data_IF_775542455409
#
_entry.id   IF_775542455409
#
_cell.length_a   1.000
_cell.length_b   1.000
_cell.length_c   1.000
_cell.angle_alpha   90.00
_cell.angle_beta   90.00
_cell.angle_gamma   90.00
#
_symmetry.space_group_name_H-M   'P 1'
#
loop_
_entity.id
_entity.type
_entity.pdbx_description
1 polymer ?
#
# COMPACT_ATOMS: atom_id res chain seq x y z
N UNK A 1 -11.81 -26.31 -22.78
CA UNK A 1 -13.08 -25.99 -22.76
C UNK A 1 -14.14 -26.50 -22.36
N UNK A 2 -14.97 -26.25 -21.06
CA UNK A 2 -15.82 -26.62 -20.61
C UNK A 2 -16.61 -25.42 -20.54
N UNK A 3 -17.61 -25.10 -21.26
CA UNK A 3 -18.79 -24.49 -20.49
C UNK A 3 -19.71 -25.31 -19.72
N UNK A 4 -19.86 -24.65 -18.36
CA UNK A 4 -20.94 -25.52 -17.53
C UNK A 4 -21.50 -24.18 -17.42
N UNK A 5 -23.30 -24.78 -17.65
CA UNK A 5 -24.39 -24.01 -17.28
C UNK A 5 -24.72 -23.45 -16.22
N UNK A 6 -25.86 -23.05 -16.44
CA UNK A 6 -26.82 -22.30 -14.98
C UNK A 6 -27.40 -23.40 -14.09
N UNK A 7 -26.98 -23.06 -13.03
CA UNK A 7 -27.96 -23.42 -11.74
C UNK A 7 -27.69 -23.14 -10.45
N UNK A 8 -28.66 -22.56 -9.40
CA UNK A 8 -28.79 -22.52 -7.81
C UNK A 8 -27.49 -22.13 -7.02
N UNK A 9 -27.75 -21.04 -6.74
CA UNK A 9 -27.89 -20.56 -5.16
C UNK A 9 -26.40 -21.08 -4.25
N UNK A 10 -25.59 -21.71 -4.24
CA UNK A 10 -24.47 -22.09 -3.12
C UNK A 10 -23.50 -22.12 -3.93
N UNK A 11 -22.09 -21.32 -4.44
CA UNK A 11 -20.72 -21.51 -4.86
C UNK A 11 -20.35 -20.83 -3.26
N UNK A 12 -19.67 -22.01 -2.22
CA UNK A 12 -18.95 -21.13 -0.84
C UNK A 12 -17.50 -20.90 -1.56
N UNK A 13 -17.12 -19.80 -1.27
CA UNK A 13 -16.02 -18.73 -1.13
C UNK A 13 -14.61 -19.21 -0.60
N UNK A 14 -14.76 -20.49 0.39
CA UNK A 14 -13.58 -21.14 0.59
C UNK A 14 -14.35 -22.55 0.42
N UNK A 15 -12.78 -23.49 -0.13
CA UNK A 15 -12.46 -24.55 0.01
C UNK A 15 -11.98 -25.14 0.88
N UNK A 16 -12.24 -25.43 2.29
CA UNK A 16 -11.37 -25.75 3.27
C UNK A 16 -10.81 -27.39 3.19
N UNK A 17 -9.89 -28.13 3.71
CA UNK A 17 -9.20 -29.00 3.64
C UNK A 17 -10.20 -30.27 4.19
N UNK A 18 -11.44 -29.84 4.82
CA UNK A 18 -12.49 -30.79 5.69
C UNK A 18 -13.12 -30.64 4.50
N UNK A 19 -14.04 -29.77 3.94
CA UNK A 19 -14.68 -29.71 2.86
C UNK A 19 -14.37 -30.17 2.02
N UNK A 20 -13.35 -31.08 1.52
CA UNK A 20 -12.87 -31.86 0.14
C UNK A 20 -13.19 -33.25 0.82
N UNK A 21 -13.66 -33.67 1.99
CA UNK A 21 -14.25 -34.98 2.45
C UNK A 21 -15.71 -35.55 2.24
N UNK A 22 -16.57 -34.26 1.80
CA UNK A 22 -17.80 -34.44 1.59
C UNK A 22 -18.47 -34.30 0.80
N UNK A 23 -18.15 -33.96 -0.93
CA UNK A 23 -18.85 -33.70 -1.81
C UNK A 23 -18.37 -33.66 -2.82
N UNK A 24 -18.54 -34.61 -3.98
CA UNK A 24 -18.45 -34.79 -5.57
C UNK A 24 -16.67 -34.87 -6.22
N UNK A 25 -16.30 -35.17 -7.01
CA UNK A 25 -14.94 -35.58 -7.96
C UNK A 25 -14.46 -34.19 -8.48
N UNK A 26 -15.40 -33.08 -8.56
CA UNK A 26 -14.78 -31.49 -9.18
C UNK A 26 -14.54 -30.99 -8.11
N UNK A 27 -14.60 -30.86 -6.95
CA UNK A 27 -14.09 -30.75 -5.62
C UNK A 27 -12.87 -30.61 -5.01
N UNK A 28 -12.74 -32.08 -5.66
CA UNK A 28 -11.63 -32.60 -4.93
C UNK A 28 -10.35 -32.45 -6.20
N UNK A 29 -11.03 -32.02 -7.97
CA UNK A 29 -9.83 -31.95 -8.89
C UNK A 29 -9.55 -30.69 -8.49
N UNK A 30 -10.97 -29.42 -7.90
CA UNK A 30 -10.37 -27.83 -8.36
C UNK A 30 -9.41 -27.91 -6.66
N UNK A 31 -9.51 -28.52 -5.72
CA UNK A 31 -8.44 -28.31 -4.51
C UNK A 31 -7.29 -29.12 -5.12
N UNK A 32 -6.99 -29.69 -5.72
CA UNK A 32 -5.67 -30.72 -6.58
C UNK A 32 -4.87 -29.53 -7.69
N UNK A 33 -5.45 -28.59 -8.09
CA UNK A 33 -5.12 -27.74 -8.84
C UNK A 33 -4.80 -26.48 -8.02
N UNK A 34 -5.32 -25.80 -7.32
CA UNK A 34 -5.49 -24.31 -6.63
C UNK A 34 -5.46 -24.87 -4.98
N UNK A 35 -5.46 -25.96 -4.46
CA UNK A 35 -5.28 -25.76 -3.30
C UNK A 35 -6.62 -24.92 -2.31
N UNK A 36 -5.54 -24.02 -1.52
CA UNK A 36 -6.67 -23.42 -0.30
C UNK A 36 -6.58 -21.75 -1.06
N UNK A 37 -6.45 -21.81 -1.97
CA UNK A 37 -7.05 -20.27 -2.95
C UNK A 37 -7.82 -19.88 -2.99
N UNK A 38 -8.64 -18.85 -2.65
CA UNK A 38 -9.88 -18.35 -3.17
C UNK A 38 -9.79 -18.06 -4.42
N UNK A 39 -11.28 -18.21 -5.10
CA UNK A 39 -11.69 -18.29 -6.47
C UNK A 39 -13.08 -17.26 -6.46
N UNK A 40 -12.92 -15.92 -6.56
CA UNK A 40 -13.85 -14.94 -6.74
C UNK A 40 -14.34 -15.20 -8.09
N UNK A 41 -15.53 -15.64 -8.45
CA UNK A 41 -16.11 -15.53 -9.80
C UNK A 41 -16.48 -14.40 -10.39
N UNK A 42 -15.62 -13.56 -10.97
CA UNK A 42 -16.12 -12.00 -11.59
C UNK A 42 -17.44 -11.93 -12.60
N UNK A 43 -18.13 -13.61 -13.16
CA UNK A 43 -18.88 -13.35 -13.77
C UNK A 43 -20.31 -13.10 -13.17
N UNK A 44 -20.78 -13.13 -12.38
CA UNK A 44 -22.02 -12.89 -11.38
C UNK A 44 -22.36 -11.35 -11.81
N UNK A 45 -21.22 -10.06 -11.18
CA UNK A 45 -21.01 -8.98 -11.51
C UNK A 45 -21.67 -8.94 -12.99
N UNK A 46 -20.31 -9.91 -14.03
CA UNK A 46 -20.69 -9.30 -15.17
C UNK A 46 -21.78 -9.95 -16.16
N UNK A 47 -22.61 -10.99 -15.24
CA UNK A 47 -23.89 -11.22 -16.34
C UNK A 47 -25.37 -10.80 -15.79
N UNK A 48 -25.51 -10.04 -14.28
CA UNK A 48 -26.27 -9.62 -14.34
C UNK A 48 -26.89 -8.07 -14.40
N UNK A 49 -25.46 -7.33 -14.79
CA UNK A 49 -25.73 -6.18 -15.15
C UNK A 49 -25.21 -6.01 -17.05
N UNK A 50 -25.00 -6.81 -17.58
CA UNK A 50 -24.37 -6.55 -18.84
C UNK A 50 -25.04 -6.91 -19.94
N UNK A 51 -26.57 -6.14 -20.23
CA UNK A 51 -27.33 -6.72 -21.41
C UNK A 51 -26.63 -4.97 -22.38
N UNK A 52 -25.84 -4.39 -22.16
CA UNK A 52 -24.93 -3.83 -23.13
C UNK A 52 -23.66 -3.20 -22.55
N UNK A 53 -22.46 -3.86 -22.54
CA UNK A 53 -21.47 -3.40 -22.97
C UNK A 53 -20.18 -4.42 -23.40
N UNK A 54 -19.46 -3.78 -24.61
CA UNK A 54 -18.18 -4.53 -24.88
C UNK A 54 -16.89 -4.18 -23.90
N UNK A 55 -16.22 -5.12 -23.69
CA UNK A 55 -15.08 -4.30 -21.89
C UNK A 55 -14.31 -3.34 -22.33
N UNK A 56 -14.38 -2.20 -21.55
CA UNK A 56 -14.05 -0.88 -21.75
C UNK A 56 -12.50 -1.19 -21.17
N UNK A 57 -11.88 -1.93 -21.13
CA UNK A 57 -10.97 -2.65 -20.83
C UNK A 57 -10.82 -3.99 -21.23
N UNK A 58 -9.69 -4.40 -22.37
CA UNK A 58 -9.87 -6.08 -23.14
C UNK A 58 -8.93 -6.70 -22.01
N UNK A 59 -8.23 -6.41 -21.57
CA UNK A 59 -7.23 -6.96 -20.51
C UNK A 59 -7.97 -7.53 -19.28
N UNK A 60 -7.28 -8.74 -19.06
CA UNK A 60 -7.88 -9.52 -17.48
C UNK A 60 -6.99 -8.99 -16.38
N UNK A 61 -8.15 -8.34 -15.68
CA UNK A 61 -7.95 -7.47 -13.59
C UNK A 61 -7.29 -9.00 -12.75
N UNK A 62 -5.48 -8.33 -13.16
CA UNK A 62 -5.48 -9.76 -11.87
C UNK A 62 -4.72 -8.69 -10.76
N UNK A 63 -5.14 -9.37 -9.13
CA UNK A 63 -4.87 -8.71 -8.15
C UNK A 63 -3.87 -9.78 -7.67
N UNK A 64 -2.68 -9.42 -7.15
CA UNK A 64 -2.11 -10.21 -6.17
C UNK A 64 -1.82 -9.83 -4.85
N UNK A 65 -2.58 -10.63 -4.18
CA UNK A 65 -2.35 -10.21 -2.65
C UNK A 65 -1.34 -11.29 -2.42
N UNK A 66 0.44 -10.57 -1.83
CA UNK A 66 1.25 -11.73 -1.27
C UNK A 66 1.50 -11.03 0.37
N UNK A 67 1.04 -12.09 0.76
CA UNK A 67 1.07 -12.37 2.54
C UNK A 67 2.22 -12.37 3.25
N UNK A 68 2.24 -11.99 4.55
CA UNK A 68 4.11 -12.43 4.40
C UNK A 68 3.56 -14.00 5.11
N UNK A 69 4.73 -14.27 5.30
CA UNK A 69 5.00 -15.56 5.52
C UNK A 69 4.90 -16.16 7.23
N UNK A 70 4.26 -17.28 7.42
CA UNK A 70 4.47 -17.50 8.50
C UNK A 70 5.68 -17.17 10.08
N UNK A 71 6.58 -17.25 9.18
CA UNK A 71 7.52 -17.32 10.28
C UNK A 71 7.91 -15.64 10.46
N UNK A 72 7.30 -14.72 9.60
CA UNK A 72 7.37 -13.20 9.72
C UNK A 72 6.93 -13.16 10.81
N UNK A 73 5.61 -13.66 10.97
CA UNK A 73 4.20 -13.30 12.22
C UNK A 73 4.44 -14.28 13.22
N UNK A 74 4.91 -15.01 13.42
CA UNK A 74 5.17 -16.14 14.19
C UNK A 74 6.57 -15.45 15.36
N UNK A 75 6.44 -14.62 16.25
CA UNK A 75 7.18 -14.61 17.45
C UNK A 75 6.74 -14.87 19.17
N UNK A 76 6.17 -15.64 19.66
CA UNK A 76 5.57 -15.91 20.47
C UNK A 76 6.67 -17.52 21.27
N UNK A 77 7.88 -17.25 22.12
CA UNK A 77 7.99 -18.20 22.87
C UNK A 77 7.36 -18.72 23.17
N UNK A 78 6.84 -20.22 22.91
CA UNK A 78 5.88 -21.38 23.49
C UNK A 78 4.70 -21.70 22.27
N UNK A 79 5.40 -22.50 21.32
CA UNK A 79 4.03 -23.08 20.51
C UNK A 79 2.68 -23.10 20.34
N UNK A 80 2.38 -21.74 20.36
CA UNK A 80 0.92 -21.21 20.29
C UNK A 80 1.15 -20.87 18.99
N UNK A 81 0.19 -22.37 18.17
CA UNK A 81 -0.25 -21.79 16.82
C UNK A 81 -1.02 -20.65 16.51
N UNK A 82 -0.51 -19.67 15.54
CA UNK A 82 -0.97 -18.73 14.97
C UNK A 82 -2.26 -18.51 14.62
N UNK A 83 -3.56 -18.86 14.96
CA UNK A 83 -4.70 -18.50 14.54
C UNK A 83 -4.97 -17.53 13.36
N UNK A 84 -5.05 -18.17 12.61
CA UNK A 84 -4.81 -17.73 11.04
C UNK A 84 -5.63 -16.31 10.88
N UNK A 85 -4.60 -15.26 9.83
CA UNK A 85 -4.69 -14.08 9.22
C UNK A 85 -6.29 -14.48 8.51
N UNK A 86 -7.24 -13.18 8.55
CA UNK A 86 -8.58 -13.23 7.91
C UNK A 86 -8.12 -11.90 7.53
N UNK A 87 -8.28 -11.84 5.99
CA UNK A 87 -8.45 -11.06 4.82
C UNK A 87 -9.94 -10.47 5.49
N UNK A 88 -10.29 -9.09 5.71
CA UNK A 88 -11.61 -8.34 5.65
C UNK A 88 -11.60 -7.74 4.75
N UNK A 89 -13.03 -6.99 4.11
CA UNK A 89 -13.25 -5.88 3.28
C UNK A 89 -12.31 -5.72 1.94
N UNK A 90 -11.77 -6.99 1.83
CA UNK A 90 -11.30 -6.56 0.14
C UNK A 90 -12.35 -6.45 -0.81
N UNK A 91 -12.76 -5.35 -1.23
CA UNK A 91 -13.57 -5.04 -1.81
C UNK A 91 -12.95 -4.37 -3.47
N UNK A 92 -14.41 -4.47 -4.74
CA UNK A 92 -13.79 -4.33 -5.95
C UNK A 92 -14.98 -3.33 -6.10
N UNK A 93 -14.44 -2.23 -6.65
CA UNK A 93 -15.42 -0.90 -6.53
C UNK A 93 -15.37 -0.93 -8.10
N UNK A 94 -16.57 -0.70 -8.47
CA UNK A 94 -16.60 -0.73 -10.12
C UNK A 94 -17.99 0.01 -10.24
N UNK A 95 -18.02 0.78 -11.43
CA UNK A 95 -19.08 1.50 -11.70
C UNK A 95 -19.33 0.81 -13.06
N UNK A 96 -20.90 0.84 -13.23
CA UNK A 96 -22.12 0.60 -14.14
C UNK A 96 -22.55 1.40 -14.80
N UNK A 97 -22.83 1.69 -15.91
CA UNK A 97 -23.25 2.88 -16.87
C UNK A 97 -24.59 1.91 -17.80
N UNK A 98 -25.88 2.32 -17.11
CA UNK A 98 -27.22 1.83 -17.71
C UNK A 98 -27.80 2.16 -18.80
N UNK A 99 -26.92 3.12 -18.88
CA UNK A 99 -27.75 4.47 -20.30
C UNK A 99 -27.19 4.23 -21.25
N UNK A 100 -27.04 3.70 -22.61
CA UNK A 100 -26.44 3.81 -23.68
C UNK A 100 -25.47 4.99 -24.32
N UNK A 101 -26.27 5.96 -24.53
CA UNK A 101 -25.71 7.19 -24.70
C UNK A 101 -24.32 7.29 -23.88
N UNK A 102 -24.54 7.78 -22.69
CA UNK A 102 -23.41 7.26 -21.78
C UNK A 102 -22.47 6.43 -21.71
N UNK A 103 -22.44 5.00 -22.34
CA UNK A 103 -21.66 4.34 -22.23
C UNK A 103 -21.39 4.43 -23.76
N UNK A 104 -21.81 4.48 -24.36
CA UNK A 104 -20.41 4.86 -25.99
C UNK A 104 -19.78 6.08 -25.88
N UNK A 105 -20.20 6.91 -25.13
CA UNK A 105 -19.61 8.56 -24.98
C UNK A 105 -17.67 7.76 -23.67
N UNK A 106 -18.40 6.88 -22.68
CA UNK A 106 -17.43 6.48 -22.00
C UNK A 106 -16.34 5.63 -22.76
N UNK A 107 -16.64 4.62 -23.70
CA UNK A 107 -16.52 3.51 -24.77
C UNK A 107 -15.71 4.50 -25.43
N UNK A 108 -16.26 5.23 -25.96
CA UNK A 108 -15.62 6.67 -26.92
C UNK A 108 -14.04 6.99 -26.22
N UNK A 109 -14.19 7.61 -24.69
CA UNK A 109 -13.38 7.58 -23.96
C UNK A 109 -11.96 6.46 -23.61
N UNK A 110 -12.09 5.25 -23.86
CA UNK A 110 -11.70 4.17 -23.34
C UNK A 110 -10.95 4.42 -24.89
N UNK A 111 -11.54 4.20 -25.71
CA UNK A 111 -11.47 4.00 -27.01
C UNK A 111 -10.02 4.78 -27.73
N UNK A 112 -10.01 5.78 -26.86
CA UNK A 112 -8.92 6.71 -27.06
C UNK A 112 -7.58 7.22 -26.20
N UNK A 113 -6.85 7.67 -26.50
CA UNK A 113 -5.33 7.02 -25.17
C UNK A 113 -5.78 8.66 -24.41
N UNK A 114 -5.61 7.28 -23.02
CA UNK A 114 -6.41 7.94 -21.60
C UNK A 114 -5.16 7.70 -21.09
N UNK A 115 -4.63 8.53 -19.85
CA UNK A 115 -4.12 8.35 -18.51
C UNK A 115 -4.99 8.63 -17.65
N UNK A 116 -4.92 7.74 -16.34
CA UNK A 116 -5.05 7.24 -15.28
C UNK A 116 -4.30 7.72 -13.75
N UNK A 117 -4.25 9.11 -12.78
CA UNK A 117 -3.27 8.66 -12.12
C UNK A 117 -4.05 8.33 -11.03
N UNK A 118 -2.97 7.52 -10.43
CA UNK A 118 -3.32 6.48 -8.77
C UNK A 118 -2.17 7.19 -7.81
N UNK A 119 -2.32 6.99 -6.58
CA UNK A 119 -1.49 6.55 -5.76
C UNK A 119 -0.38 5.54 -5.20
N UNK A 120 0.51 5.55 -4.83
CA UNK A 120 1.66 4.40 -4.85
C UNK A 120 2.31 4.20 -3.61
N UNK A 121 2.13 3.68 -2.76
CA UNK A 121 3.25 2.76 -1.61
C UNK A 121 3.94 2.21 -1.84
N UNK A 122 5.53 2.04 -1.77
CA UNK A 122 6.31 0.98 -2.29
C UNK A 122 6.84 0.92 -0.63
N UNK A 123 7.03 -0.20 -0.01
CA UNK A 123 8.03 -0.70 0.88
C UNK A 123 9.68 -0.98 0.41
N UNK A 124 10.02 0.02 0.59
CA UNK A 124 12.09 0.15 -0.05
C UNK A 124 12.56 -0.73 0.47
N UNK A 125 12.30 -0.47 2.10
CA UNK A 125 13.36 -1.40 2.83
C UNK A 125 12.53 -1.70 4.04
N UNK A 126 13.48 -2.43 4.87
CA UNK A 126 13.20 -3.29 6.37
C UNK A 126 14.77 -3.16 7.02
N UNK A 127 15.13 -1.99 8.07
CA UNK A 127 15.51 -1.85 8.95
C UNK A 127 15.88 -2.01 10.03
N UNK A 128 17.32 -2.63 10.94
CA UNK A 128 17.15 -2.72 12.35
C UNK A 128 17.94 -1.59 13.18
N UNK A 129 17.78 -1.11 13.97
CA UNK A 129 18.22 -0.52 14.91
C UNK A 129 18.85 -0.75 16.29
N UNK A 130 20.04 -1.00 16.49
CA UNK A 130 20.13 -0.75 17.73
C UNK A 130 19.80 0.24 18.55
N UNK A 131 19.31 -0.11 19.68
CA UNK A 131 18.81 0.44 20.86
C UNK A 131 20.02 1.76 21.50
N UNK A 132 21.24 1.68 21.26
CA UNK A 132 22.29 2.57 21.44
C UNK A 132 22.64 3.39 20.52
N UNK A 133 22.47 3.31 19.20
CA UNK A 133 22.62 4.13 17.97
C UNK A 133 22.04 5.70 18.02
N UNK A 134 22.50 6.46 18.59
CA UNK A 134 22.25 8.16 18.38
C UNK A 134 22.07 8.59 16.79
N UNK A 135 22.91 8.00 16.03
CA UNK A 135 22.57 8.46 14.44
C UNK A 135 22.64 7.27 13.34
N UNK A 136 21.38 7.58 12.55
CA UNK A 136 21.25 6.84 11.60
C UNK A 136 20.99 7.20 10.33
N UNK A 137 21.59 7.04 9.42
CA UNK A 137 21.89 7.37 8.01
C UNK A 137 20.81 6.23 6.78
N UNK A 138 19.90 6.89 6.26
CA UNK A 138 19.42 6.40 5.55
C UNK A 138 19.18 6.72 4.01
N UNK A 139 19.35 6.13 2.99
CA UNK A 139 19.32 6.54 1.59
C UNK A 139 18.44 5.69 0.71
N UNK A 140 18.14 6.51 0.42
CA UNK A 140 16.42 6.28 -0.76
C UNK A 140 17.03 6.75 -2.03
N UNK A 141 17.16 5.89 -3.33
CA UNK A 141 17.45 5.27 -3.81
C UNK A 141 16.20 4.89 -5.28
N UNK A 142 15.30 5.56 -4.94
CA UNK A 142 13.96 5.01 -6.03
C UNK A 142 13.85 6.13 -6.80
N UNK A 143 13.81 5.98 -8.04
CA UNK A 143 13.41 6.59 -8.92
C UNK A 143 11.65 7.02 -9.14
N UNK A 144 11.67 8.47 -9.32
CA UNK A 144 10.13 8.41 -9.32
C UNK A 144 9.81 9.73 -9.69
N UNK A 145 8.78 9.64 -10.85
CA UNK A 145 8.38 11.11 -11.47
C UNK A 145 7.72 12.21 -10.93
N UNK A 146 7.07 11.46 -9.60
CA UNK A 146 6.38 12.23 -8.82
C UNK A 146 6.55 11.49 -7.12
N UNK A 147 7.50 11.91 -6.22
CA UNK A 147 7.34 11.31 -4.97
C UNK A 147 6.73 12.23 -4.09
N UNK A 148 5.61 11.96 -3.83
CA UNK A 148 4.97 12.57 -2.65
C UNK A 148 5.53 12.61 -0.90
N UNK A 149 6.13 11.75 -0.75
CA UNK A 149 6.13 11.83 0.78
C UNK A 149 7.68 10.39 0.91
N UNK A 150 8.27 10.70 1.75
CA UNK A 150 9.00 9.42 2.73
C UNK A 150 8.32 9.19 3.79
N UNK A 151 7.85 7.37 4.64
CA UNK A 151 7.07 7.26 5.43
C UNK A 151 8.11 6.18 6.19
N UNK A 152 8.85 6.53 7.13
CA UNK A 152 8.98 5.64 8.08
C UNK A 152 7.91 5.14 9.60
N UNK A 153 7.74 3.71 9.40
CA UNK A 153 6.99 3.34 10.65
C UNK A 153 7.82 2.36 11.14
N UNK A 154 7.80 2.56 12.66
CA UNK A 154 8.98 1.63 14.15
C UNK A 154 7.70 1.02 15.00
N UNK A 155 8.72 -0.07 14.84
CA UNK A 155 8.75 -1.46 15.44
C UNK A 155 9.44 -1.64 16.62
N UNK A 156 8.89 -2.24 17.51
CA UNK A 156 10.10 -3.09 18.51
C UNK A 156 10.75 -4.33 17.94
N UNK A 157 12.20 -4.47 18.04
CA UNK A 157 12.15 -5.59 17.58
C UNK A 157 11.79 -7.25 18.21
N UNK A 158 11.59 -6.78 19.34
CA UNK A 158 11.38 -7.86 20.52
C UNK A 158 9.76 -7.71 20.51
N UNK A 159 8.42 -7.18 20.47
CA UNK A 159 7.29 -7.04 20.39
C UNK A 159 6.60 -7.69 18.91
N UNK A 160 6.00 -8.60 19.73
CA UNK A 160 4.89 -9.39 18.74
C UNK A 160 3.97 -8.63 17.46
N UNK A 161 3.26 -7.68 18.34
CA UNK A 161 2.27 -6.54 17.92
C UNK A 161 2.48 -6.00 16.61
N UNK A 162 1.99 -6.50 15.54
CA UNK A 162 1.84 -5.88 14.29
C UNK A 162 1.02 -4.51 14.06
N UNK A 163 0.32 -4.25 15.03
CA UNK A 163 -0.20 -3.40 15.17
C UNK A 163 -0.24 -2.02 15.49
N UNK A 164 1.38 -1.96 16.60
CA UNK A 164 2.14 -1.33 17.18
C UNK A 164 3.46 -0.55 16.77
N UNK A 165 3.17 0.85 16.03
CA UNK A 165 3.99 1.94 15.84
C UNK A 165 4.89 3.01 16.80
N UNK A 166 5.58 2.67 17.68
CA UNK A 166 6.57 3.34 18.42
C UNK A 166 7.00 4.65 18.26
N UNK A 167 7.52 5.22 18.68
CA UNK A 167 8.24 6.91 18.28
C UNK A 167 8.89 6.35 18.99
N UNK A 168 10.48 6.30 18.18
CA UNK A 168 11.73 5.77 18.48
C UNK A 168 12.56 6.92 19.18
N UNK A 169 12.44 7.81 20.01
CA UNK A 169 13.01 8.98 20.19
C UNK A 169 14.25 9.86 20.02
N UNK A 170 13.16 10.00 18.75
CA UNK A 170 13.79 11.07 17.45
C UNK A 170 13.99 12.63 18.04
N UNK A 171 14.89 13.03 17.52
CA UNK A 171 15.39 14.32 18.20
C UNK A 171 15.16 15.04 17.01
N UNK A 172 15.65 15.02 15.75
CA UNK A 172 16.56 15.61 14.89
C UNK A 172 16.40 14.62 13.54
N UNK A 173 15.35 15.45 12.51
CA UNK A 173 15.97 14.77 10.82
C UNK A 173 16.14 15.73 10.24
N UNK A 174 17.16 15.69 9.49
CA UNK A 174 17.69 15.77 8.09
C UNK A 174 17.83 15.31 7.04
N UNK A 175 17.42 16.42 5.90
CA UNK A 175 17.05 15.21 4.89
C UNK A 175 18.00 16.32 3.81
N UNK A 176 18.94 15.65 2.45
CA UNK A 176 19.31 16.00 1.58
C UNK A 176 19.07 15.57 0.29
N UNK A 177 18.47 16.62 -0.67
CA UNK A 177 18.34 15.66 -1.66
C UNK A 177 19.24 16.07 -2.84
N UNK A 178 20.06 14.87 -3.66
CA UNK A 178 21.19 15.27 -4.93
C UNK A 178 22.04 16.32 -4.12
N UNK A 179 22.60 15.81 -3.20
CA UNK A 179 23.70 16.60 -2.43
C UNK A 179 23.12 18.24 -1.77
N UNK A 180 21.47 18.57 -2.03
CA UNK A 180 21.58 20.20 -1.57
C UNK A 180 20.60 19.98 -0.24
N UNK A 181 20.64 20.02 0.63
CA UNK A 181 20.24 20.31 1.96
C UNK A 181 18.99 21.07 2.00
N UNK A 182 17.98 20.45 2.74
CA UNK A 182 16.35 20.61 3.03
C UNK A 182 16.36 22.37 2.45
N UNK A 183 15.89 23.53 2.24
CA UNK A 183 15.82 24.80 2.23
C UNK A 183 15.11 25.37 3.41
N UNK A 184 13.75 24.42 3.33
CA UNK A 184 13.00 24.84 5.19
C UNK A 184 13.63 24.54 6.19
N UNK A 185 14.06 23.53 5.67
CA UNK A 185 14.77 22.92 7.46
C UNK A 185 16.30 22.95 7.17
N UNK A 186 16.98 24.00 7.21
CA UNK A 186 18.37 23.74 6.61
C UNK A 186 18.94 23.07 8.04
N UNK A 187 18.84 22.88 9.08
CA UNK A 187 19.18 23.38 10.54
C UNK A 187 18.42 21.34 11.11
N UNK A 188 17.63 20.88 10.05
CA UNK A 188 16.55 19.50 9.99
C UNK A 188 15.33 19.67 10.74
N UNK A 189 14.69 19.13 10.50
CA UNK A 189 13.26 19.13 10.83
C UNK A 189 13.54 18.86 12.53
N UNK A 190 12.73 19.51 13.88
CA UNK A 190 12.69 19.33 14.90
C UNK A 190 11.51 18.40 15.25
N UNK A 191 12.09 17.75 16.26
CA UNK A 191 10.67 16.67 17.43
C UNK A 191 9.70 17.84 17.44
N UNK A 192 9.85 18.78 17.58
CA UNK A 192 8.16 19.30 17.59
C UNK A 192 7.68 19.82 15.83
N UNK A 193 7.57 19.74 15.01
CA UNK A 193 7.47 19.71 13.49
C UNK A 193 6.98 18.36 13.21
N UNK A 194 7.34 17.16 13.67
CA UNK A 194 7.75 15.82 13.35
C UNK A 194 5.60 15.63 13.46
N UNK A 195 5.08 16.09 14.25
CA UNK A 195 3.70 15.40 14.03
C UNK A 195 3.57 16.30 12.93
N UNK A 196 3.33 17.91 12.47
CA UNK A 196 3.15 18.79 11.43
C UNK A 196 3.11 18.66 10.15
N UNK A 197 4.25 17.68 10.12
CA UNK A 197 4.29 16.89 9.05
C UNK A 197 3.48 15.88 8.66
N UNK A 198 3.58 14.93 9.57
CA UNK A 198 2.47 13.84 9.49
C UNK A 198 0.95 14.49 9.30
N UNK A 199 0.43 15.39 10.06
CA UNK A 199 -0.43 15.88 10.26
C UNK A 199 -1.03 16.89 8.39
N UNK A 200 0.46 17.36 8.04
CA UNK A 200 0.07 17.91 6.44
C UNK A 200 -0.29 16.67 5.72
N UNK A 201 0.26 15.69 5.46
CA UNK A 201 0.42 14.61 4.83
C UNK A 201 -0.73 13.29 4.94
N UNK A 202 -1.46 13.55 5.76
CA UNK A 202 -2.59 12.01 6.04
C UNK A 202 -4.00 12.98 6.68
N UNK A 203 -3.88 14.06 6.36
CA UNK A 203 -4.92 15.23 6.44
C UNK A 203 -5.23 15.53 8.03
N UNK A 204 -6.30 16.48 7.86
CA UNK A 204 -7.18 16.64 9.27
C UNK A 204 -8.08 15.35 9.85
N UNK A 205 -8.38 14.41 9.48
CA UNK A 205 -9.71 13.45 9.07
C UNK A 205 -9.25 12.36 10.01
N UNK A 206 -8.09 11.42 9.68
CA UNK A 206 -7.69 10.75 10.66
C UNK A 206 -6.27 11.01 11.55
N UNK A 207 -5.97 12.33 11.80
CA UNK A 207 -5.24 12.91 12.64
C UNK A 207 -6.12 13.67 13.81
N UNK A 208 -7.34 14.04 13.52
CA UNK A 208 -7.73 15.31 14.21
C UNK A 208 -8.25 14.62 15.17
N UNK A 209 -8.40 13.26 15.29
CA UNK A 209 -8.81 12.70 16.69
C UNK A 209 -7.16 12.60 17.44
N UNK A 210 -6.23 12.51 17.08
CA UNK A 210 -4.76 12.48 17.42
C UNK A 210 -4.12 13.69 18.00
N UNK A 211 -4.16 13.81 19.73
CA UNK A 211 -3.51 15.15 20.43
C UNK A 211 -1.81 15.21 20.25
N UNK A 212 -0.96 16.06 20.27
CA UNK A 212 0.17 16.30 19.61
C UNK A 212 1.07 15.26 20.97
N UNK A 213 0.32 14.80 22.04
CA UNK A 213 1.18 13.76 22.86
C UNK A 213 0.62 12.78 22.88
N UNK A 214 -0.62 12.42 21.99
CA UNK A 214 -1.07 10.90 21.44
C UNK A 214 -0.25 10.61 20.34
N UNK A 215 0.00 11.47 19.71
CA UNK A 215 1.09 11.36 18.40
C UNK A 215 2.57 10.49 19.13
N UNK A 216 2.92 10.97 20.10
CA UNK A 216 3.83 10.56 20.31
C UNK A 216 4.23 9.60 21.53
N UNK A 217 2.80 9.26 21.95
CA UNK A 217 2.68 8.01 23.03
C UNK A 217 1.70 6.50 22.30
N UNK A 218 0.95 7.11 21.45
CA UNK A 218 0.52 6.06 21.09
C UNK A 218 0.99 5.19 20.34
N UNK A 219 0.91 4.27 20.41
CA UNK A 219 1.25 3.02 19.31
C UNK A 219 0.99 3.64 17.56
N UNK A 220 1.04 4.15 17.60
CA UNK A 220 0.39 4.69 16.22
C UNK A 220 1.55 5.77 15.46
N UNK A 221 3.05 6.06 15.59
CA UNK A 221 4.11 6.74 15.41
C UNK A 221 4.03 6.44 14.02
N UNK A 222 4.52 7.60 13.43
CA UNK A 222 4.99 7.53 11.90
C UNK A 222 5.83 9.26 11.85
N UNK A 223 7.09 8.70 11.00
CA UNK A 223 8.14 9.52 10.73
C UNK A 223 7.36 10.38 9.01
N UNK A 224 7.24 11.05 8.87
CA UNK A 224 6.84 11.49 7.38
C UNK A 224 7.85 12.61 6.70
N UNK A 225 8.34 12.50 6.16
CA UNK A 225 8.66 13.66 5.09
C UNK A 225 8.18 13.74 4.03
N UNK A 226 7.37 15.14 4.07
CA UNK A 226 6.75 15.54 2.91
C UNK A 226 7.33 16.24 1.92
N UNK A 227 7.34 15.86 0.46
CA UNK A 227 7.85 16.23 -0.48
C UNK A 227 7.12 16.61 -2.04
N UNK A 228 6.21 17.07 -1.35
CA UNK A 228 4.48 17.84 -2.13
C UNK A 228 5.10 19.39 -2.33
N UNK A 229 5.56 19.85 -3.45
CA UNK A 229 5.51 21.55 -3.85
C UNK A 229 4.12 22.05 -2.95
N UNK A 230 3.13 21.34 -3.22
CA UNK A 230 1.88 22.04 -2.59
C UNK A 230 1.35 21.17 -1.70
N UNK A 231 0.31 21.86 -0.46
CA UNK A 231 -0.21 21.07 0.26
C UNK A 231 -1.56 20.85 -0.15
N UNK A 232 -1.60 20.12 -0.86
CA UNK A 232 -2.68 19.54 -2.12
C UNK A 232 -2.87 17.89 -2.03
N UNK A 233 -4.03 17.23 -1.25
CA UNK A 233 -4.05 15.71 -1.31
C UNK A 233 -4.72 15.48 -2.68
N UNK A 234 -5.12 16.12 -3.32
CA UNK A 234 -5.98 15.67 -4.32
C UNK A 234 -5.68 16.10 -5.78
N UNK A 235 -4.36 16.62 -5.33
CA UNK A 235 -3.58 16.96 -6.91
C UNK A 235 -2.70 15.67 -6.68
N UNK A 236 -2.35 14.98 -8.88
CA UNK A 236 -1.38 14.26 -8.79
C UNK A 236 0.06 14.88 -9.45
N UNK A 237 1.05 14.62 -9.11
CA UNK A 237 2.72 14.93 -9.99
C UNK A 237 3.00 16.20 -9.03
N UNK A 238 2.43 16.47 -8.19
CA UNK A 238 2.87 17.65 -7.12
C UNK A 238 4.09 17.07 -6.22
N UNK A 239 4.33 16.05 -6.41
CA UNK A 239 5.69 15.03 -5.59
C UNK A 239 6.90 15.46 -6.08
N UNK A 240 7.99 15.41 -5.32
CA UNK A 240 9.72 15.86 -5.89
C UNK A 240 10.07 14.65 -6.76
N UNK A 241 10.59 15.57 -7.94
CA UNK A 241 10.76 14.83 -9.35
C UNK A 241 12.31 13.97 -9.16
N UNK A 242 12.66 12.58 -9.06
CA UNK A 242 13.66 11.65 -8.37
C UNK A 242 14.15 11.00 -9.67
N UNK A 243 15.24 11.20 -10.69
CA UNK A 243 15.25 10.44 -11.65
C UNK A 243 16.61 10.07 -12.20
N UNK A 244 17.36 10.43 -11.59
CA UNK A 244 18.64 10.52 -11.47
C UNK A 244 20.03 10.62 -10.77
N UNK A 245 19.82 9.46 -9.51
CA UNK A 245 20.34 9.66 -8.26
C UNK A 245 21.28 9.14 -8.24
N UNK A 246 22.35 9.42 -8.57
CA UNK A 246 23.95 9.12 -8.05
C UNK A 246 23.91 9.47 -6.72
N UNK A 247 23.04 9.72 -5.86
CA UNK A 247 23.21 10.31 -4.91
C UNK A 247 22.10 10.18 -3.58
N UNK A 248 20.92 10.06 -4.42
CA UNK A 248 19.83 9.53 -3.75
C UNK A 248 19.14 10.97 -2.83
N UNK A 249 17.86 10.78 -1.84
CA UNK A 249 17.76 11.36 -0.76
C UNK A 249 18.78 10.52 0.45
N UNK A 250 19.26 11.50 0.78
CA UNK A 250 19.85 10.74 2.45
C UNK A 250 18.53 11.63 3.58
N UNK A 251 18.81 10.90 4.19
CA UNK A 251 18.01 11.15 5.79
C UNK A 251 19.43 10.67 7.15
N UNK A 252 19.37 11.84 7.39
CA UNK A 252 20.18 11.65 8.54
C UNK A 252 19.29 11.81 9.88
N UNK A 253 18.90 10.59 10.68
CA UNK A 253 17.83 10.61 11.85
C UNK A 253 18.95 11.16 12.86
N UNK A 254 18.76 11.94 14.15
CA UNK A 254 19.75 12.07 15.74
C UNK A 254 18.41 11.50 16.57
N UNK A 255 18.86 10.71 17.00
CA UNK A 255 18.05 10.06 18.14
C UNK A 255 18.75 9.68 19.57
N UNK A 256 18.08 9.68 20.54
CA UNK A 256 18.21 9.42 21.73
C UNK A 256 18.22 7.35 22.06
N UNK A 257 19.06 7.15 23.12
CA UNK A 257 19.23 6.01 23.39
C UNK A 257 17.70 5.34 23.78
N UNK A 258 16.70 4.12 22.96
CA UNK A 258 16.26 3.55 23.17
C UNK A 258 15.87 2.23 24.67
N UNK A 259 14.97 1.65 24.95
CA UNK A 259 14.81 0.57 26.20
C UNK A 259 15.19 -0.58 24.88
N UNK A 260 15.10 -1.04 23.61
CA UNK A 260 15.15 -1.62 22.54
C UNK A 260 15.87 -1.74 21.34
N UNK A 261 15.84 -2.44 20.74
CA UNK A 261 16.40 -2.30 19.79
C UNK A 261 14.99 -2.20 18.15
N UNK A 262 15.01 -1.20 17.21
CA UNK A 262 13.72 -0.55 16.91
C UNK A 262 13.96 -1.20 15.56
N UNK A 263 12.89 -1.96 14.29
CA UNK A 263 12.62 -2.21 13.38
C UNK A 263 12.11 -0.91 12.64
N UNK A 264 12.99 -0.57 11.56
CA UNK A 264 12.17 0.77 10.92
C UNK A 264 11.84 0.04 9.16
N UNK A 265 10.56 0.36 9.02
CA UNK A 265 9.74 0.02 7.47
C UNK A 265 9.79 1.52 6.82
N UNK A 266 10.47 1.53 5.89
CA UNK A 266 10.29 2.69 4.85
C UNK A 266 9.80 2.58 4.31
N UNK A 267 8.80 3.22 3.42
CA UNK A 267 7.96 3.31 2.21
C UNK A 267 7.77 4.56 1.85
N UNK A 268 8.06 5.03 0.21
CA UNK A 268 7.99 5.97 -0.62
C UNK A 268 6.53 5.63 -1.15
N UNK A 269 6.06 7.39 -0.86
CA UNK A 269 4.54 7.35 -1.61
C UNK A 269 5.01 8.16 -2.91
N UNK A 270 4.25 8.16 -3.78
CA UNK A 270 4.53 8.17 -5.47
C UNK A 270 3.27 8.29 -5.97
N UNK A 271 3.32 9.02 -6.73
CA UNK A 271 2.02 9.15 -8.05
C UNK A 271 2.42 8.33 -8.99
N UNK A 272 1.38 7.33 -9.56
CA UNK A 272 1.72 6.51 -10.36
C UNK A 272 0.72 7.31 -11.85
N UNK A 273 0.85 6.96 -12.96
CA UNK A 273 0.19 6.72 -14.34
C UNK A 273 -0.06 5.74 -14.80
N UNK A 274 -1.70 5.31 -15.18
CA UNK A 274 -1.80 4.10 -15.75
C UNK A 274 -2.28 5.03 -17.03
N UNK A 275 -1.32 4.92 -18.07
CA UNK A 275 -1.90 4.84 -19.65
C UNK A 275 -2.68 3.63 -20.05
N UNK A 276 -3.58 3.99 -20.75
CA UNK A 276 -4.87 2.97 -21.42
C UNK A 276 -4.61 3.92 -22.85
N UNK A 277 -4.88 3.13 -23.90
CA UNK A 277 -5.38 3.00 -25.55
C UNK A 277 -6.01 1.92 -25.76
N UNK A 278 -6.81 2.26 -26.79
CA UNK A 278 -7.67 1.31 -27.27
C UNK A 278 -8.44 0.08 -26.70
N UNK A 279 -8.76 1.02 -25.12
CA UNK A 279 -9.36 0.00 -24.25
C UNK A 279 -8.37 -1.00 -23.48
N UNK A 280 -6.85 -0.92 -24.33
CA UNK A 280 -5.55 -1.54 -23.72
C UNK A 280 -4.77 -0.79 -22.54
N UNK A 281 -4.04 -1.61 -21.64
CA UNK A 281 -3.12 -1.04 -20.72
C UNK A 281 -1.95 -0.89 -21.30
N UNK A 282 -1.61 0.28 -21.79
CA UNK A 282 -0.99 0.58 -22.65
C UNK A 282 0.96 0.70 -21.89
N UNK A 283 0.87 1.09 -20.42
CA UNK A 283 1.76 1.13 -19.67
C UNK A 283 1.58 1.22 -18.85
N UNK A 284 2.05 1.49 -17.13
CA UNK A 284 2.56 2.26 -15.86
C UNK A 284 3.58 2.71 -15.64
N UNK A 285 3.36 3.59 -15.47
CA UNK A 285 4.88 4.48 -15.19
C UNK A 285 4.37 5.17 -13.68
N UNK A 286 5.82 5.53 -12.79
CA UNK A 286 5.78 5.72 -11.56
C UNK A 286 6.92 6.94 -11.25
#
# INVERSE_FOLDING_TARGET
MVEDGIASEATKKRISKDDAANDDAETTALFGVFGTKQKIRINKILKDHGLYAPHNMANDLQYVITLPTAAEIMNGQGGESVEGYTLENIELEYESIDNIDLARKAEGLYGSERELSFEHATLMKKTEWSKDSTIINETINVPRRSMKAIVMLFTNKTKTDSKEYIYPNIEKVRVTIEGVPNAVYSQGIPKTRLYEEARRLFGTDEISHQTLTGFFKDKKFALVIDLRTANDANTYGNGAKIQNTQSGILVEITKKATTADVVCYLFVLSDGVIKITNGQLAGIKY
#
